data_IF_354773113403
#
_entry.id   IF_354773113403
#
_cell.length_a   1.000
_cell.length_b   1.000
_cell.length_c   1.000
_cell.angle_alpha   90.00
_cell.angle_beta   90.00
_cell.angle_gamma   90.00
#
_symmetry.space_group_name_H-M   'P 1'
#
loop_
_entity.id
_entity.type
_entity.pdbx_description
1 polymer ?
#
# COMPACT_ATOMS: atom_id res chain seq x y z
N UNK A 1 -11.97 -6.31 21.38
CA UNK A 1 -10.84 -7.30 21.43
C UNK A 1 -11.18 -8.32 20.11
N UNK A 2 -12.24 -8.74 20.04
CA UNK A 2 -12.15 -9.71 19.12
C UNK A 2 -12.43 -9.48 17.50
N UNK A 3 -12.39 -8.31 17.22
CA UNK A 3 -12.72 -7.85 15.91
C UNK A 3 -11.17 -7.79 15.27
N UNK A 4 -10.36 -7.63 15.65
CA UNK A 4 -8.87 -7.74 15.41
C UNK A 4 -8.38 -8.92 14.91
N UNK A 5 -8.78 -10.45 14.90
CA UNK A 5 -8.56 -11.63 14.12
C UNK A 5 -9.05 -11.96 13.28
N UNK A 6 -10.16 -10.57 12.38
CA UNK A 6 -10.87 -10.92 11.51
C UNK A 6 -10.29 -10.33 10.49
N UNK A 7 -9.69 -9.44 10.41
CA UNK A 7 -8.28 -8.54 9.70
C UNK A 7 -7.06 -9.60 8.99
N UNK A 8 -6.80 -10.16 9.93
CA UNK A 8 -5.50 -11.02 9.75
C UNK A 8 -6.04 -12.33 8.51
N UNK A 9 -7.01 -12.70 8.67
CA UNK A 9 -7.52 -13.61 8.46
C UNK A 9 -7.75 -13.25 6.50
N UNK A 10 -8.28 -12.07 6.63
CA UNK A 10 -8.49 -11.13 5.23
C UNK A 10 -7.01 -11.36 4.42
N UNK A 11 -6.49 -10.86 5.33
CA UNK A 11 -4.90 -10.50 4.55
C UNK A 11 -3.70 -11.37 4.30
N UNK A 12 -4.07 -12.55 5.66
CA UNK A 12 -3.47 -13.83 5.25
C UNK A 12 -4.40 -14.53 4.02
N UNK A 13 -5.27 -14.57 3.74
CA UNK A 13 -5.85 -15.43 2.68
C UNK A 13 -5.52 -14.49 1.01
N UNK A 14 -5.37 -13.65 1.20
CA UNK A 14 -4.45 -13.27 -0.13
C UNK A 14 -3.58 -12.89 -0.24
N UNK A 15 -2.54 -13.31 0.63
CA UNK A 15 -0.75 -13.74 0.57
C UNK A 15 -0.73 -15.54 0.70
N UNK A 16 -1.83 -16.72 1.01
CA UNK A 16 -1.74 -17.43 0.40
C UNK A 16 -1.39 -17.55 -0.64
N UNK A 17 -2.10 -17.18 -1.52
CA UNK A 17 -2.01 -17.17 -3.10
C UNK A 17 -0.45 -16.41 -3.74
N UNK A 18 0.24 -15.20 -2.92
CA UNK A 18 1.17 -14.68 -3.27
C UNK A 18 2.49 -15.58 -2.87
N UNK A 19 2.29 -16.16 -1.50
CA UNK A 19 3.25 -17.37 -1.43
C UNK A 19 3.10 -18.60 -2.13
N UNK A 20 2.23 -19.17 -2.73
CA UNK A 20 2.15 -20.01 -4.06
C UNK A 20 3.14 -19.51 -5.33
N UNK A 21 2.68 -18.24 -5.35
CA UNK A 21 3.63 -17.74 -6.35
C UNK A 21 5.29 -17.62 -6.41
N UNK A 22 5.71 -17.98 -5.33
CA UNK A 22 7.19 -17.90 -4.76
C UNK A 22 7.55 -19.09 -4.99
N UNK A 23 6.73 -20.60 -5.17
CA UNK A 23 7.39 -21.94 -5.24
C UNK A 23 6.87 -22.26 -7.06
N UNK A 24 6.31 -21.20 -7.71
CA UNK A 24 6.32 -21.61 -9.37
C UNK A 24 7.56 -20.91 -10.09
N UNK A 25 8.14 -21.79 -11.04
CA UNK A 25 8.92 -21.26 -11.78
C UNK A 25 8.50 -19.78 -12.56
N UNK A 26 8.53 -18.60 -12.10
CA UNK A 26 8.35 -17.00 -12.29
C UNK A 26 7.95 -17.28 -13.96
N UNK A 27 6.90 -17.81 -14.22
CA UNK A 27 5.90 -16.67 -15.65
C UNK A 27 6.05 -15.62 -15.27
N UNK A 28 6.94 -14.92 -16.57
CA UNK A 28 7.07 -13.46 -16.23
C UNK A 28 5.72 -12.82 -15.64
N UNK A 29 5.68 -12.39 -14.29
CA UNK A 29 4.68 -11.11 -14.17
C UNK A 29 3.94 -10.53 -14.94
N UNK A 30 2.86 -10.81 -15.53
CA UNK A 30 2.32 -9.86 -16.53
C UNK A 30 1.43 -8.53 -15.65
N UNK A 31 1.62 -7.87 -16.00
CA UNK A 31 0.65 -6.80 -16.21
C UNK A 31 -1.26 -6.57 -15.86
N UNK A 32 -1.43 -7.64 -16.03
CA UNK A 32 -2.68 -8.14 -15.61
C UNK A 32 -2.98 -8.84 -14.73
N UNK A 33 -1.87 -9.66 -13.94
CA UNK A 33 -1.72 -10.36 -12.23
C UNK A 33 -1.25 -8.81 -11.25
N UNK A 34 -0.50 -8.30 -12.15
CA UNK A 34 -0.17 -6.63 -10.96
C UNK A 34 -1.51 -5.98 -11.13
N UNK A 35 -2.05 -6.01 -11.73
CA UNK A 35 -3.59 -4.92 -11.62
C UNK A 35 -4.73 -5.81 -10.89
N UNK A 36 -4.86 -7.16 -10.84
CA UNK A 36 -5.68 -7.40 -10.21
C UNK A 36 -5.31 -8.22 -8.61
N UNK A 37 -3.80 -7.48 -8.69
CA UNK A 37 -3.60 -7.76 -7.38
C UNK A 37 -3.46 -6.42 -6.23
N UNK A 38 -3.40 -5.34 -7.23
CA UNK A 38 -3.48 -3.70 -6.87
C UNK A 38 -4.81 -3.36 -6.36
N UNK A 39 -6.16 -4.06 -7.24
CA UNK A 39 -7.50 -3.69 -7.31
C UNK A 39 -8.01 -5.07 -6.13
N UNK A 40 -7.70 -6.29 -6.15
CA UNK A 40 -7.53 -6.99 -4.54
C UNK A 40 -7.46 -6.37 -3.21
N UNK A 41 -6.21 -5.39 -3.18
CA UNK A 41 -5.23 -4.91 -1.96
C UNK A 41 -6.49 -3.70 -1.91
N UNK A 42 -6.78 -2.66 -2.92
CA UNK A 42 -7.69 -1.29 -2.90
C UNK A 42 -8.94 -2.08 -2.18
N UNK A 43 -9.85 -3.14 -2.93
CA UNK A 43 -11.00 -3.11 -2.28
C UNK A 43 -10.90 -3.91 -1.09
N UNK A 44 -10.50 -4.67 -0.53
CA UNK A 44 -9.75 -4.77 1.21
C UNK A 44 -9.65 -3.86 1.69
N UNK A 45 -8.75 -2.70 1.51
CA UNK A 45 -8.58 -1.38 1.98
C UNK A 45 -9.77 -0.71 2.31
N UNK A 46 -10.72 -0.52 1.60
CA UNK A 46 -11.60 0.20 1.37
C UNK A 46 -13.07 -0.95 2.03
N UNK A 47 -12.54 -1.59 2.67
CA UNK A 47 -13.78 -2.48 3.04
C UNK A 47 -13.58 -2.27 4.37
N UNK A 48 -12.30 -2.49 4.66
CA UNK A 48 -11.37 -1.96 6.25
C UNK A 48 -12.12 -0.68 6.76
N UNK A 49 -11.49 0.56 6.06
CA UNK A 49 -11.93 1.47 5.87
C UNK A 49 -13.44 1.99 6.33
N UNK A 50 -14.57 1.42 5.52
CA UNK A 50 -16.20 1.37 5.53
C UNK A 50 -16.05 0.86 6.68
N UNK A 51 -15.79 -0.42 7.42
CA UNK A 51 -16.35 -0.93 8.83
C UNK A 51 -16.13 -0.14 10.12
N UNK A 52 -14.80 0.60 9.68
CA UNK A 52 -13.84 0.70 10.92
C UNK A 52 -14.23 2.32 11.10
N UNK A 53 -14.67 3.11 10.46
CA UNK A 53 -15.32 4.55 10.24
C UNK A 53 -16.20 4.72 10.99
N UNK A 54 -17.15 3.59 11.19
CA UNK A 54 -18.46 3.68 11.23
C UNK A 54 -19.06 5.25 11.02
N UNK A 55 -19.15 5.18 9.92
CA UNK A 55 -19.51 7.06 9.15
C UNK A 55 -20.93 6.87 9.55
N UNK A 56 -21.60 7.84 9.78
CA UNK A 56 -23.11 8.62 9.84
C UNK A 56 -23.67 8.54 7.73
N UNK A 57 -24.65 8.77 7.55
CA UNK A 57 -24.94 9.08 5.74
C UNK A 57 -24.58 10.29 5.64
N UNK A 58 -24.83 11.33 6.56
CA UNK A 58 -23.96 12.71 6.18
C UNK A 58 -22.33 13.02 6.34
N UNK A 59 -21.78 12.30 7.06
CA UNK A 59 -20.67 11.89 7.07
C UNK A 59 -19.74 10.86 5.62
N UNK A 60 -20.82 10.31 5.42
CA UNK A 60 -20.29 9.17 4.10
C UNK A 60 -20.16 9.76 3.09
N UNK A 61 -21.51 10.88 3.08
CA UNK A 61 -21.61 11.45 1.55
C UNK A 61 -20.30 12.54 1.10
N UNK A 62 -19.58 13.32 2.74
CA UNK A 62 -18.86 14.00 2.39
C UNK A 62 -17.37 13.30 2.06
N UNK A 63 -17.13 12.18 3.04
CA UNK A 63 -15.81 11.70 3.14
C UNK A 63 -15.45 10.81 1.72
N UNK A 64 -16.38 9.96 1.02
CA UNK A 64 -16.65 8.82 0.01
C UNK A 64 -15.98 10.18 -1.03
N UNK A 65 -16.51 10.89 -1.88
CA UNK A 65 -15.89 11.61 -2.65
C UNK A 65 -14.44 12.46 -2.67
N UNK A 66 -14.12 12.76 -0.92
CA UNK A 66 -12.53 13.12 -0.96
C UNK A 66 -11.73 11.98 -1.11
N UNK A 67 -12.23 10.83 -0.08
CA UNK A 67 -11.17 9.30 0.10
C UNK A 67 -11.21 8.86 -1.54
N UNK A 68 -11.94 8.78 -2.73
CA UNK A 68 -11.55 9.20 -3.79
C UNK A 68 -10.50 9.33 -4.65
N UNK A 69 -10.65 11.21 -4.14
CA UNK A 69 -9.78 11.81 -4.85
C UNK A 69 -8.28 11.73 -4.58
N UNK A 70 -8.24 11.24 -2.91
CA UNK A 70 -7.28 10.82 -2.21
C UNK A 70 -6.48 9.71 -2.71
N UNK A 71 -7.28 9.08 -2.93
CA UNK A 71 -7.03 7.55 -3.58
C UNK A 71 -6.38 7.49 -4.84
N UNK A 72 -6.65 8.29 -5.84
CA UNK A 72 -6.30 8.55 -6.89
C UNK A 72 -4.80 9.54 -7.02
N UNK A 73 -4.63 10.09 -6.23
CA UNK A 73 -3.18 10.29 -6.33
C UNK A 73 -2.13 9.28 -5.42
N UNK A 74 -2.60 8.78 -4.35
CA UNK A 74 -1.91 7.41 -4.03
C UNK A 74 -1.95 6.44 -4.60
N UNK A 75 -2.91 6.02 -5.61
CA UNK A 75 -2.41 4.90 -6.42
C UNK A 75 -1.58 4.92 -7.61
N UNK A 76 -1.16 6.17 -8.22
CA UNK A 76 -0.04 6.65 -9.09
C UNK A 76 1.21 6.41 -8.37
N UNK A 77 1.36 6.84 -6.99
CA UNK A 77 2.24 6.60 -6.08
C UNK A 77 2.17 5.41 -5.77
N UNK A 78 1.65 4.30 -5.70
CA UNK A 78 1.66 2.83 -5.38
C UNK A 78 2.14 1.98 -6.69
N UNK A 79 2.08 2.63 -7.73
CA UNK A 79 2.50 1.55 -8.98
C UNK A 79 3.90 2.10 -9.12
N UNK A 80 4.09 3.53 -9.02
CA UNK A 80 5.74 3.51 -8.64
C UNK A 80 6.66 2.62 -7.58
N UNK A 81 5.92 2.70 -6.38
CA UNK A 81 6.67 1.42 -5.95
C UNK A 81 6.75 0.21 -5.75
N UNK A 82 5.52 -0.46 -6.46
CA UNK A 82 5.61 -1.40 -6.44
C UNK A 82 6.32 -2.12 -7.72
N UNK A 83 6.45 -0.80 -8.77
CA UNK A 83 7.98 -0.90 -10.32
C UNK A 83 9.04 -1.08 -9.07
N UNK A 84 9.22 -0.58 -8.54
CA UNK A 84 10.47 -0.12 -7.83
C UNK A 84 10.68 -1.80 -6.80
N UNK A 85 9.86 -2.19 -6.14
CA UNK A 85 10.29 -3.18 -5.60
C UNK A 85 10.24 -4.41 -6.39
N UNK A 86 9.42 -4.57 -7.63
CA UNK A 86 9.77 -5.59 -8.50
C UNK A 86 10.87 -5.46 -9.34
N UNK A 87 11.19 -4.44 -9.77
CA UNK A 87 12.18 -3.96 -10.22
C UNK A 87 13.47 -4.55 -9.47
N UNK A 88 14.30 -4.09 -8.18
CA UNK A 88 15.25 -4.70 -7.33
C UNK A 88 15.07 -6.27 -7.11
N UNK A 89 14.01 -6.65 -7.36
CA UNK A 89 13.74 -7.95 -6.77
C UNK A 89 14.00 -8.95 -8.17
N UNK A 90 14.00 -8.32 -9.14
CA UNK A 90 14.76 -8.93 -10.96
C UNK A 90 15.74 -8.62 -10.85
N UNK A 91 16.42 -7.06 -10.52
CA UNK A 91 17.79 -7.42 -10.58
C UNK A 91 18.70 -8.19 -9.36
N UNK A 92 18.05 -8.61 -8.30
CA UNK A 92 18.78 -8.85 -6.68
C UNK A 92 18.96 -10.75 -7.94
N UNK A 93 17.68 -11.56 -8.10
CA UNK A 93 18.12 -12.35 -8.89
C UNK A 93 18.56 -12.64 -9.74
N UNK A 94 19.03 -11.71 -10.56
CA UNK A 94 20.10 -11.60 -11.77
C UNK A 94 21.52 -11.44 -11.52
N UNK A 95 21.66 -11.23 -10.00
CA UNK A 95 23.01 -10.32 -9.51
C UNK A 95 23.43 -9.15 -10.49
N UNK A 96 22.33 -8.59 -10.66
CA UNK A 96 22.63 -7.26 -11.76
C UNK A 96 22.38 -5.60 -11.32
N UNK A 97 22.44 -5.74 -9.42
CA UNK A 97 22.55 -4.64 -8.71
C UNK A 97 23.67 -4.30 -9.13
N UNK A 98 23.96 -3.22 -9.70
CA UNK A 98 25.26 -1.88 -9.79
C UNK A 98 25.14 -0.84 -8.67
N UNK A 99 26.07 -0.44 -8.40
CA UNK A 99 26.19 0.83 -7.35
C UNK A 99 25.67 1.26 -7.72
N UNK A 100 25.63 2.17 -9.08
CA UNK A 100 24.27 3.19 -9.55
C UNK A 100 22.85 2.76 -9.72
N UNK A 101 22.74 1.34 -9.63
CA UNK A 101 21.44 1.29 -9.58
C UNK A 101 21.11 1.13 -8.12
N UNK A 102 22.22 0.91 -6.95
CA UNK A 102 21.39 1.03 -5.61
C UNK A 102 21.62 2.71 -5.20
N UNK A 103 21.88 3.34 -5.55
CA UNK A 103 22.16 4.77 -5.68
C UNK A 103 20.50 5.19 -6.00
N UNK A 104 19.93 4.74 -7.56
CA UNK A 104 18.89 4.95 -7.79
C UNK A 104 17.53 4.37 -6.93
N UNK A 105 17.64 3.34 -6.14
CA UNK A 105 16.55 2.57 -5.41
C UNK A 105 16.12 3.36 -4.05
N UNK A 106 17.28 4.19 -3.65
CA UNK A 106 17.70 4.56 -2.52
C UNK A 106 16.63 6.43 -2.54
N UNK A 107 17.31 6.72 -3.92
CA UNK A 107 16.65 7.90 -4.25
C UNK A 107 15.13 8.07 -4.76
N UNK A 108 15.13 6.81 -5.06
CA UNK A 108 13.66 6.68 -5.34
C UNK A 108 12.69 5.84 -4.37
N UNK A 109 13.06 5.11 -3.43
CA UNK A 109 12.45 5.22 -2.17
C UNK A 109 12.24 6.48 -1.52
N UNK A 110 12.95 6.82 -1.06
CA UNK A 110 13.02 8.59 -0.31
C UNK A 110 11.91 9.45 -1.14
N UNK A 111 12.03 9.30 -2.57
CA UNK A 111 11.23 10.52 -3.19
C UNK A 111 9.64 9.87 -3.15
N UNK A 112 9.10 8.58 -3.50
CA UNK A 112 8.10 7.88 -3.12
C UNK A 112 7.63 8.28 -1.77
N UNK A 113 8.62 8.10 -0.40
CA UNK A 113 8.00 8.50 0.86
C UNK A 113 7.59 9.79 1.28
N UNK A 114 8.46 10.49 0.63
CA UNK A 114 8.22 12.27 0.45
C UNK A 114 7.10 12.40 -0.05
N UNK A 115 6.42 12.23 -1.07
CA UNK A 115 5.72 12.68 -1.91
C UNK A 115 4.38 12.15 -1.15
N UNK A 116 4.36 10.88 -0.61
CA UNK A 116 3.22 10.16 0.40
C UNK A 116 2.88 10.97 1.51
N UNK A 117 4.00 11.42 2.15
CA UNK A 117 3.68 12.29 3.07
C UNK A 117 2.95 13.81 2.53
N UNK A 118 3.32 14.67 1.65
CA UNK A 118 2.59 15.67 0.98
C UNK A 118 0.88 15.02 0.42
N UNK A 119 1.15 14.09 -0.30
CA UNK A 119 -0.54 13.51 -0.70
C UNK A 119 -0.86 14.02 0.46
N UNK A 120 -0.54 13.45 1.18
CA UNK A 120 -1.94 13.22 3.30
C UNK A 120 -1.82 14.49 3.23
N UNK A 121 -0.69 15.27 3.25
CA UNK A 121 -1.09 17.04 3.67
C UNK A 121 -1.77 17.38 2.99
N UNK A 122 -1.48 17.18 1.72
CA UNK A 122 -2.87 17.99 0.49
C UNK A 122 -4.03 17.49 0.77
N UNK A 123 -4.63 16.56 0.85
CA UNK A 123 -5.85 16.09 1.50
C UNK A 123 -6.43 16.01 2.85
N UNK A 124 -5.27 16.55 3.80
CA UNK A 124 -5.96 17.05 5.25
C UNK A 124 -7.35 17.65 5.62
N UNK A 125 -7.10 18.90 4.42
CA UNK A 125 -8.26 19.77 5.09
C UNK A 125 -9.67 19.45 4.21
N UNK A 126 -9.47 18.38 3.33
CA UNK A 126 -11.00 17.48 2.95
C UNK A 126 -11.28 16.74 3.66
N UNK A 127 -10.60 15.41 4.60
CA UNK A 127 -10.59 15.10 5.58
C UNK A 127 -11.36 15.70 6.68
N UNK A 128 -10.66 16.70 7.53
CA UNK A 128 -11.36 17.86 8.25
C UNK A 128 -12.61 18.57 8.33
N UNK A 129 -13.33 19.15 6.51
CA UNK A 129 -14.28 19.33 5.98
C UNK A 129 -15.46 18.37 6.52
N UNK A 130 -15.00 17.23 6.08
CA UNK A 130 -16.06 16.26 5.90
C UNK A 130 -16.07 15.61 7.24
N UNK A 131 -15.49 15.56 8.18
CA UNK A 131 -15.27 14.51 9.20
C UNK A 131 -14.60 15.11 10.63
N UNK A 132 -15.66 14.87 11.93
CA UNK A 132 -15.20 15.71 13.31
C UNK A 132 -14.00 15.00 13.35
N UNK A 133 -13.37 16.10 14.28
CA UNK A 133 -11.67 16.07 13.98
C UNK A 133 -11.34 14.56 15.03
N UNK A 134 -11.95 14.09 15.61
CA UNK A 134 -11.62 13.00 15.95
C UNK A 134 -11.84 11.25 15.18
N UNK A 135 -12.99 11.54 14.31
CA UNK A 135 -12.82 10.73 12.80
C UNK A 135 -11.88 11.03 11.80
N UNK A 136 -11.65 11.91 11.57
CA UNK A 136 -10.60 12.49 10.95
C UNK A 136 -9.10 11.95 11.42
N UNK A 137 -8.63 11.96 12.56
CA UNK A 137 -7.57 11.80 13.67
C UNK A 137 -7.77 10.04 13.28
N UNK A 138 -8.77 9.29 13.22
CA UNK A 138 -9.14 7.79 13.11
C UNK A 138 -9.11 6.98 12.00
N UNK A 139 -9.23 7.96 10.76
CA UNK A 139 -8.83 7.70 9.21
C UNK A 139 -7.19 7.74 9.43
N UNK A 140 -6.98 8.80 9.99
CA UNK A 140 -5.08 8.59 9.49
C UNK A 140 -4.55 7.93 10.16
N UNK A 141 -4.86 7.26 11.33
CA UNK A 141 -4.42 6.08 12.39
C UNK A 141 -4.74 4.85 11.64
N UNK A 142 -5.87 4.38 10.39
CA UNK A 142 -6.33 3.42 10.03
C UNK A 142 -5.09 3.19 8.57
N UNK A 143 -5.49 4.62 8.14
CA UNK A 143 -4.39 4.63 7.15
C UNK A 143 -3.05 4.08 7.21
N UNK A 144 -2.50 4.17 8.57
CA UNK A 144 -1.31 4.52 9.15
C UNK A 144 -0.51 2.76 9.40
N UNK A 145 -1.74 2.42 9.82
CA UNK A 145 -1.99 1.03 10.27
C UNK A 145 -1.75 0.16 9.26
N UNK A 146 -2.50 0.39 7.98
CA UNK A 146 -2.64 -0.21 6.89
C UNK A 146 -1.28 -0.50 5.91
N UNK A 147 -0.86 0.88 5.90
CA UNK A 147 0.60 0.75 4.93
C UNK A 147 1.44 0.36 6.34
N UNK A 148 1.65 0.18 7.52
CA UNK A 148 3.04 -0.54 8.43
C UNK A 148 2.73 -2.14 8.01
N UNK A 149 1.29 -2.44 8.19
CA UNK A 149 0.93 -3.63 7.80
C UNK A 149 1.76 -4.18 6.29
N UNK A 150 1.27 -3.24 5.01
CA UNK A 150 1.76 -3.36 4.09
C UNK A 150 3.15 -3.17 4.03
N UNK A 151 4.06 -2.87 4.77
CA UNK A 151 5.59 -2.39 4.93
C UNK A 151 6.09 -3.77 5.21
N UNK A 152 5.32 -4.30 6.58
CA UNK A 152 6.35 -5.54 7.06
C UNK A 152 5.86 -6.91 6.40
N UNK A 153 4.73 -6.84 6.05
CA UNK A 153 4.49 -8.13 4.57
C UNK A 153 5.76 -7.74 3.49
N UNK A 154 6.13 -6.63 3.22
CA UNK A 154 7.05 -6.06 2.52
C UNK A 154 8.70 -6.85 2.94
N UNK A 155 8.42 -6.37 3.82
CA UNK A 155 9.72 -6.43 4.90
C UNK A 155 10.29 -7.70 4.95
N UNK A 156 9.63 -9.24 4.64
CA UNK A 156 9.64 -10.06 4.68
C UNK A 156 10.07 -11.17 3.77
N UNK A 157 9.82 -10.05 2.44
CA UNK A 157 9.81 -11.01 0.68
C UNK A 157 10.93 -10.01 0.44
N UNK A 158 11.39 -8.69 0.60
CA UNK A 158 12.53 -8.24 -0.03
C UNK A 158 14.01 -8.41 0.78
N UNK A 159 14.82 -9.06 -0.34
CA UNK A 159 16.10 -9.28 0.29
C UNK A 159 16.94 -7.92 0.62
N UNK A 160 17.79 -8.45 1.16
CA UNK A 160 18.76 -7.42 1.55
C UNK A 160 19.57 -7.56 0.26
N UNK A 161 20.51 -6.29 0.50
CA UNK A 161 21.46 -6.67 -1.03
C UNK A 161 22.65 -7.18 -0.24
N UNK A 162 23.36 -8.16 -0.64
CA UNK A 162 24.75 -8.55 -0.31
C UNK A 162 26.11 -7.21 -0.20
N UNK A 163 26.22 -7.22 1.19
CA UNK A 163 27.27 -6.17 1.22
C UNK A 163 28.60 -6.24 0.57
N UNK A 164 29.24 -5.75 -0.13
CA UNK A 164 30.55 -5.86 -1.50
C UNK A 164 31.67 -5.80 -0.13
#
# INVERSE_FOLDING_TARGET
MKHSFRYLIVIGLSMLAAAAIAEQPVRGVDNSDLANARALLQAGREEIIRDEMRLTETEAAEFWPAYERYLTDLNMLRDRYAELVVGYLHAYREGSVSEEYAVHLIDEYLEIKSTQLDIRKKHLEHFRKALPPRKAARFYQLENKLDAELDAQLALYVPLMDPV
#
